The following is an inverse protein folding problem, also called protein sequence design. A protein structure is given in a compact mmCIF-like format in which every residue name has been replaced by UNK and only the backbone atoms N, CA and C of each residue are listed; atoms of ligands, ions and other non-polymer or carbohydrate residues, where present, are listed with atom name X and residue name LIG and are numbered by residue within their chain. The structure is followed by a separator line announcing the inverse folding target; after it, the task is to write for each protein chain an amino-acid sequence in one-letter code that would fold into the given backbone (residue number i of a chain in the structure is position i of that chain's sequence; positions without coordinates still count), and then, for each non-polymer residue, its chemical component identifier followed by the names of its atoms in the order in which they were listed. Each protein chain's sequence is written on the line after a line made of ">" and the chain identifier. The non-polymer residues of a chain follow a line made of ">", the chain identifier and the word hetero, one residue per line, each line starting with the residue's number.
data_IF_210015159726
#
_entry.id   IF_210015159726
#
_cell.length_a   1.000
_cell.length_b   1.000
_cell.length_c   1.000
_cell.angle_alpha   90.00
_cell.angle_beta   90.00
_cell.angle_gamma   90.00
#
_symmetry.space_group_name_H-M   'P 1'
#
loop_
_entity.id
_entity.type
_entity.pdbx_description
1 polymer ?
#
# COMPACT_ATOMS: atom_id res chain seq x y z
N UNK A 1 -5.43 24.28 -2.84
CA UNK A 1 -5.23 23.60 -2.35
C UNK A 1 -4.83 24.03 -2.29
N UNK A 2 -5.32 23.83 -2.07
CA UNK A 2 -4.40 23.48 -1.37
C UNK A 2 -4.32 22.52 -1.25
N UNK A 3 -4.40 22.41 -2.00
CA UNK A 3 -4.08 21.13 -1.14
C UNK A 3 -3.55 21.41 -1.26
N UNK A 4 -3.62 21.29 -1.99
CA UNK A 4 -2.96 20.45 -1.64
C UNK A 4 -2.40 20.46 -1.66
N UNK A 5 -1.88 20.84 -2.00
CA UNK A 5 -0.86 20.65 -2.08
C UNK A 5 -0.34 20.67 -1.59
N UNK A 6 0.10 20.36 -1.69
CA UNK A 6 0.57 20.14 -1.19
C UNK A 6 -0.08 19.70 -0.60
N UNK A 7 0.44 20.17 -1.43
CA UNK A 7 -0.04 19.10 -0.03
C UNK A 7 0.83 17.98 -0.28
N UNK A 8 1.95 17.97 -0.77
CA UNK A 8 2.96 16.69 -0.47
C UNK A 8 3.12 17.38 1.06
N UNK A 9 4.34 18.73 1.04
CA UNK A 9 4.60 18.91 2.64
C UNK A 9 3.30 18.84 3.53
N UNK A 10 2.26 19.18 3.55
CA UNK A 10 1.25 18.79 4.84
C UNK A 10 1.37 17.28 4.99
N UNK A 11 1.81 16.41 3.84
CA UNK A 11 1.67 15.11 4.82
C UNK A 11 2.41 14.80 5.79
N UNK A 12 3.60 15.04 6.07
CA UNK A 12 4.06 14.59 7.10
C UNK A 12 4.91 13.27 7.34
N UNK A 13 4.97 12.72 6.30
CA UNK A 13 5.53 11.84 6.22
C UNK A 13 5.86 11.12 5.47
N UNK A 14 6.67 10.47 4.82
CA UNK A 14 7.21 10.49 3.39
C UNK A 14 6.27 8.70 2.79
N UNK A 15 6.31 8.69 1.70
CA UNK A 15 5.54 7.93 1.18
C UNK A 15 6.49 6.71 0.34
N UNK A 16 6.42 5.44 0.56
CA UNK A 16 7.64 4.62 0.42
C UNK A 16 7.31 3.22 -0.74
N UNK A 17 7.67 2.86 -1.67
CA UNK A 17 7.57 2.15 -2.84
C UNK A 17 7.73 0.76 -1.94
N UNK A 18 6.72 -0.37 -2.09
CA UNK A 18 6.74 -1.53 -1.29
C UNK A 18 6.61 -2.42 -2.07
N UNK A 19 5.52 -2.68 -2.90
CA UNK A 19 5.28 -3.47 -3.99
C UNK A 19 4.87 -5.54 -3.10
N UNK A 20 3.75 -5.12 -2.38
CA UNK A 20 3.66 -5.89 -1.43
C UNK A 20 1.95 -6.56 -1.92
N UNK A 21 2.17 -8.16 -1.68
CA UNK A 21 0.72 -8.52 -1.75
C UNK A 21 -0.22 -8.33 -0.43
N UNK A 22 -1.61 -7.71 -0.69
CA UNK A 22 -2.60 -7.91 0.16
C UNK A 22 -3.55 -8.95 -0.07
N UNK A 23 -4.32 -9.51 1.05
CA UNK A 23 -5.75 -9.51 0.61
C UNK A 23 -6.85 -8.60 1.19
N UNK A 24 -7.73 -8.55 1.22
CA UNK A 24 -8.74 -7.33 1.20
C UNK A 24 -9.70 -7.96 1.37
N UNK A 25 -10.79 -7.31 1.95
CA UNK A 25 -12.15 -7.61 2.20
C UNK A 25 -13.29 -6.45 2.60
N UNK A 26 -14.08 -6.71 1.47
CA UNK A 26 -14.93 -5.17 1.47
C UNK A 26 -15.53 -6.16 2.98
N UNK A 27 -15.91 -4.68 3.61
CA UNK A 27 -16.72 -4.89 4.92
C UNK A 27 -18.43 -5.76 4.80
N UNK A 28 -18.93 -5.34 3.53
CA UNK A 28 -19.99 -5.74 3.29
C UNK A 28 -19.88 -7.01 2.65
N UNK A 29 -18.97 -7.63 1.98
CA UNK A 29 -18.68 -8.55 0.99
C UNK A 29 -17.61 -9.74 2.03
N UNK A 30 -18.08 -10.72 1.96
CA UNK A 30 -17.03 -11.84 2.39
C UNK A 30 -15.85 -12.11 1.84
N UNK A 31 -15.99 -12.48 0.53
CA UNK A 31 -15.10 -12.81 -0.34
C UNK A 31 -13.56 -11.95 -0.32
N UNK A 32 -12.49 -12.99 0.05
CA UNK A 32 -11.44 -12.41 0.53
C UNK A 32 -10.81 -12.30 -1.44
N UNK A 33 -10.37 -11.16 -1.31
CA UNK A 33 -9.50 -10.66 -3.04
C UNK A 33 -8.35 -10.12 -2.76
N UNK A 34 -7.64 -10.45 -3.75
CA UNK A 34 -6.14 -10.40 -4.03
C UNK A 34 -6.00 -8.64 -4.61
N UNK A 35 -4.47 -8.14 -3.93
CA UNK A 35 -4.20 -6.84 -4.30
C UNK A 35 -2.71 -6.53 -4.26
N UNK A 36 -2.53 -5.37 -4.94
CA UNK A 36 -0.99 -4.88 -5.04
C UNK A 36 -1.21 -3.53 -3.67
N UNK A 37 -0.29 -3.72 -2.73
CA UNK A 37 0.20 -2.44 -2.65
C UNK A 37 1.48 -1.86 -3.23
N UNK A 38 1.49 -0.62 -3.99
CA UNK A 38 2.60 0.00 -4.22
C UNK A 38 2.94 0.88 -3.41
N UNK A 39 2.70 1.90 -3.00
CA UNK A 39 3.08 2.61 -1.71
C UNK A 39 2.31 2.75 -0.64
N UNK A 40 3.40 3.07 0.39
CA UNK A 40 2.61 3.24 1.99
C UNK A 40 3.38 4.38 2.24
N UNK A 41 2.71 4.77 3.59
CA UNK A 41 3.06 6.34 4.55
C UNK A 41 2.18 5.75 6.20
N UNK A 42 2.72 6.41 6.93
CA UNK A 42 1.76 5.98 8.27
C UNK A 42 0.72 6.52 8.06
N UNK A 43 0.03 6.77 7.48
CA UNK A 43 -1.36 7.01 7.51
C UNK A 43 -2.12 6.61 5.87
N UNK A 44 -1.94 5.64 5.36
CA UNK A 44 -2.33 5.09 4.28
C UNK A 44 -1.81 4.41 3.05
N UNK A 45 -2.40 3.63 1.89
CA UNK A 45 -1.37 3.25 0.85
C UNK A 45 -2.12 3.70 -0.45
N UNK A 46 -1.49 3.18 -1.40
CA UNK A 46 -1.85 3.34 -2.18
C UNK A 46 -1.69 1.72 -2.86
N UNK A 47 -2.79 1.25 -3.43
CA UNK A 47 -3.09 0.25 -4.10
C UNK A 47 -3.54 -0.17 -5.41
N UNK A 48 -3.48 -1.15 -6.00
CA UNK A 48 -3.99 -1.43 -7.00
C UNK A 48 -4.33 -3.02 -7.18
N UNK A 49 -6.19 -2.87 -8.05
CA UNK A 49 -6.50 -3.92 -8.05
C UNK A 49 -7.71 -3.89 -8.98
N UNK A 50 -8.26 -5.41 -9.31
CA UNK A 50 -9.07 -5.15 -10.29
C UNK A 50 -10.61 -5.00 -10.34
N UNK A 51 -11.10 -5.36 -9.03
CA UNK A 51 -12.03 -5.17 -8.60
C UNK A 51 -12.91 -3.26 -8.33
N UNK A 52 -14.14 -3.08 -9.31
CA UNK A 52 -14.81 -2.14 -9.02
C UNK A 52 -15.25 -1.75 -7.83
N UNK A 53 -14.47 -0.74 -6.39
CA UNK A 53 -15.15 -0.52 -5.66
C UNK A 53 -15.28 0.95 -5.40
N UNK A 54 -16.36 1.25 -4.24
CA UNK A 54 -16.84 3.10 -4.07
C UNK A 54 -15.76 3.46 -3.42
N UNK A 55 -15.71 4.76 -3.71
CA UNK A 55 -15.30 5.56 -2.81
C UNK A 55 -15.67 5.67 -1.98
N UNK A 56 -15.59 5.43 -0.42
CA UNK A 56 -16.03 5.42 0.82
C UNK A 56 -15.99 4.06 1.72
N UNK A 57 -15.66 3.23 0.59
CA UNK A 57 -15.89 1.54 1.26
C UNK A 57 -14.76 1.72 2.36
N UNK A 58 -15.11 0.71 3.13
CA UNK A 58 -14.00 0.58 4.42
C UNK A 58 -13.39 -1.13 3.74
N UNK A 59 -12.39 -1.11 3.88
CA UNK A 59 -11.88 -3.01 3.25
C UNK A 59 -11.08 -2.67 4.91
N UNK A 60 -11.31 -4.32 5.00
CA UNK A 60 -10.00 -5.11 6.11
C UNK A 60 -8.77 -5.27 5.06
N UNK A 61 -7.85 -5.18 5.21
CA UNK A 61 -6.61 -5.67 4.63
C UNK A 61 -5.91 -6.36 5.23
N UNK A 62 -5.05 -7.27 5.01
CA UNK A 62 -3.99 -8.09 5.06
C UNK A 62 -3.02 -7.91 4.34
N UNK A 63 -1.86 -7.55 4.39
CA UNK A 63 -0.94 -7.03 4.41
C UNK A 63 0.53 -8.30 4.27
N UNK A 64 0.99 -9.05 3.46
CA UNK A 64 1.81 -10.30 3.86
C UNK A 64 3.45 -9.63 3.29
N UNK A 65 4.52 -9.75 4.08
CA UNK A 65 5.84 -9.46 3.72
C UNK A 65 6.82 -10.35 4.28
N UNK A 66 7.74 -10.71 3.49
CA UNK A 66 8.90 -11.95 3.93
C UNK A 66 9.86 -10.73 5.03
N UNK A 67 9.79 -11.89 6.18
CA UNK A 67 11.32 -11.46 7.14
C UNK A 67 12.01 -12.13 7.19
N UNK A 68 13.26 -12.70 6.54
CA UNK A 68 13.95 -13.92 6.46
C UNK A 68 13.19 -14.96 5.50
N UNK A 69 12.93 -15.75 6.51
CA UNK A 69 12.45 -17.16 6.03
C UNK A 69 10.92 -17.23 6.38
N UNK A 70 10.32 -16.27 7.34
CA UNK A 70 8.54 -16.50 7.20
C UNK A 70 8.38 -15.35 6.80
N UNK A 71 7.11 -15.58 6.77
CA UNK A 71 6.22 -14.50 5.81
C UNK A 71 5.07 -14.25 7.37
N UNK A 72 5.34 -12.61 7.17
CA UNK A 72 4.88 -11.58 8.07
C UNK A 72 3.58 -11.37 7.99
N UNK A 73 2.44 -11.12 8.67
CA UNK A 73 0.92 -10.15 7.97
C UNK A 73 1.02 -9.47 9.21
N UNK A 74 0.54 -8.24 8.61
CA UNK A 74 -0.56 -7.42 9.66
C UNK A 74 -1.53 -6.98 9.24
N UNK A 75 -2.73 -6.20 9.87
CA UNK A 75 -3.75 -5.79 9.56
C UNK A 75 -4.04 -4.58 9.84
N UNK A 76 -5.07 -3.93 8.77
CA UNK A 76 -5.55 -2.28 9.12
C UNK A 76 -6.55 -2.25 8.19
N UNK A 77 -7.80 -1.83 9.21
CA UNK A 77 -9.07 -1.31 8.59
C UNK A 77 -8.64 0.38 7.59
N UNK A 78 -8.99 0.43 6.58
CA UNK A 78 -8.79 1.20 5.81
C UNK A 78 -10.10 1.71 4.56
N UNK A 79 -10.06 3.00 4.22
CA UNK A 79 -11.43 3.57 3.57
C UNK A 79 -10.52 3.94 2.46
N UNK A 80 -11.32 3.92 1.57
CA UNK A 80 -11.11 4.69 0.29
C UNK A 80 -11.24 5.65 -0.28
N UNK A 81 -10.85 6.61 -0.41
CA UNK A 81 -10.79 8.31 -0.15
C UNK A 81 -10.31 8.96 -1.68
N UNK A 82 -9.88 7.77 -2.70
CA UNK A 82 -10.08 8.54 -4.03
C UNK A 82 -9.66 7.16 -4.93
N UNK A 83 -10.42 6.92 -5.89
CA UNK A 83 -9.73 6.03 -7.16
C UNK A 83 -9.76 6.45 -8.50
N UNK A 84 -8.98 5.90 -9.07
CA UNK A 84 -9.27 6.29 -10.99
C UNK A 84 -8.83 4.83 -11.62
N UNK A 85 -9.06 4.90 -12.71
CA UNK A 85 -9.18 3.84 -13.47
C UNK A 85 -7.63 3.50 -14.41
N UNK A 86 -6.92 2.58 -14.42
CA UNK A 86 -5.64 2.09 -14.40
C UNK A 86 -5.01 1.41 -15.13
N UNK A 87 -3.85 1.52 -16.18
CA UNK A 87 -3.74 0.28 -16.73
C UNK A 87 -2.36 0.17 -17.09
N UNK A 88 -1.70 -1.13 -17.53
CA UNK A 88 -0.54 -1.46 -17.39
C UNK A 88 0.16 -1.57 -19.27
N UNK A 89 0.51 -1.07 -19.69
CA UNK A 89 1.04 -1.53 -21.12
C UNK A 89 2.49 -1.32 -21.62
N UNK A 90 2.45 -2.41 -22.60
CA UNK A 90 4.10 -3.02 -23.03
C UNK A 90 4.66 -1.69 -24.03
N UNK A 91 5.50 -2.11 -24.42
CA UNK A 91 6.05 -0.84 -25.12
C UNK A 91 5.82 -0.59 -26.38
N UNK A 92 4.65 -1.50 -27.01
CA UNK A 92 3.85 -1.17 -28.08
C UNK A 92 2.74 -0.74 -27.59
N UNK A 93 2.50 -0.32 -26.62
CA UNK A 93 0.98 0.12 -26.27
C UNK A 93 0.47 -0.81 -26.40
N UNK A 94 0.49 -2.58 -26.30
CA UNK A 94 -0.51 -3.03 -25.76
C UNK A 94 -0.47 -3.41 -24.47
N UNK A 95 -2.24 -3.17 -24.00
CA UNK A 95 -2.48 -3.14 -22.43
C UNK A 95 -2.64 -4.64 -21.86
N UNK A 96 -1.87 -4.83 -20.99
CA UNK A 96 -1.36 -6.36 -20.30
C UNK A 96 -2.20 -6.43 -19.02
N UNK A 97 -2.57 -5.23 -18.37
CA UNK A 97 -3.13 -5.31 -16.97
C UNK A 97 -4.11 -3.76 -16.92
N UNK A 98 -5.31 -4.29 -16.20
CA UNK A 98 -6.36 -3.13 -16.33
C UNK A 98 -7.34 -3.41 -14.94
N UNK A 99 -7.37 -2.35 -14.37
CA UNK A 99 -7.98 -2.28 -12.94
C UNK A 99 -7.98 -0.78 -12.54
N UNK A 100 -7.68 -0.94 -11.23
CA UNK A 100 -7.99 0.57 -10.54
C UNK A 100 -6.58 0.65 -9.67
N UNK A 101 -6.48 2.03 -9.24
CA UNK A 101 -5.55 2.58 -8.82
C UNK A 101 -6.40 2.97 -7.51
N UNK A 102 -6.33 3.00 -6.08
CA UNK A 102 -7.01 3.55 -4.72
C UNK A 102 -6.31 3.81 -3.80
N UNK A 103 -6.29 5.33 -3.62
CA UNK A 103 -6.11 5.69 -2.19
C UNK A 103 -7.13 5.23 -0.98
N UNK A 104 -5.92 4.95 -0.11
CA UNK A 104 -6.15 4.45 0.81
C UNK A 104 -6.31 5.15 2.57
N UNK A 105 -7.11 5.63 3.40
CA UNK A 105 -6.69 6.25 4.65
C UNK A 105 -6.75 5.41 5.84
N UNK A 106 -5.74 5.15 6.36
CA UNK A 106 -5.90 4.46 7.58
C UNK A 106 -7.36 4.71 8.34
N UNK A 107 -8.68 3.69 8.92
CA UNK A 107 -9.16 4.03 9.70
C UNK A 107 -8.63 3.47 11.19
N UNK A 108 -8.34 2.34 11.28
CA UNK A 108 -8.42 1.39 12.27
C UNK A 108 -6.77 0.41 12.22
N UNK A 109 -5.99 0.68 12.87
CA UNK A 109 -4.67 -0.58 13.30
C UNK A 109 -4.31 -0.33 14.34
N UNK A 110 -3.75 -1.85 14.78
CA UNK A 110 -3.75 -2.22 16.58
C UNK A 110 -2.18 -1.55 16.57
N UNK A 111 -1.58 -1.16 17.73
CA UNK A 111 -0.54 -0.96 17.99
C UNK A 111 0.37 -2.06 17.11
N UNK A 112 0.62 -3.12 17.71
CA UNK A 112 1.50 -4.01 17.21
C UNK A 112 1.33 -4.03 15.57
N UNK A 113 -0.21 -4.09 15.30
CA UNK A 113 0.03 -3.76 13.86
C UNK A 113 1.00 -2.56 13.41
N UNK A 114 1.08 -1.70 13.89
CA UNK A 114 1.09 0.03 13.44
C UNK A 114 2.69 -0.32 13.45
N UNK A 115 3.53 -1.20 14.45
CA UNK A 115 4.44 -1.38 14.81
C UNK A 115 5.50 -2.41 13.45
N UNK A 116 4.57 -2.89 13.58
CA UNK A 116 4.85 -3.71 11.72
C UNK A 116 4.88 -3.07 10.71
N UNK A 117 3.63 -1.83 10.43
CA UNK A 117 3.88 -1.41 9.36
C UNK A 117 5.10 -0.09 9.08
N UNK A 118 5.33 0.58 10.74
CA UNK A 118 6.48 1.08 10.52
C UNK A 118 7.88 0.61 10.12
N UNK A 119 7.78 -0.82 10.47
CA UNK A 119 9.25 -1.38 10.53
C UNK A 119 9.33 -1.44 9.10
N UNK A 120 8.23 -2.01 8.08
CA UNK A 120 7.73 -2.12 6.84
C UNK A 120 8.59 -1.10 5.81
N UNK A 121 8.29 0.11 6.29
CA UNK A 121 8.26 1.60 5.30
C UNK A 121 9.78 2.03 6.37
N UNK A 122 9.98 1.84 7.49
CA UNK A 122 11.49 2.30 7.15
C UNK A 122 12.05 1.24 7.18
N UNK A 123 12.61 0.18 6.62
CA UNK A 123 13.50 -0.76 6.25
C UNK A 123 13.26 -0.40 4.69
N UNK A 124 12.22 0.00 4.10
CA UNK A 124 12.61 0.24 2.89
C UNK A 124 13.22 2.22 2.06
N UNK A 125 13.34 2.93 3.49
CA UNK A 125 13.56 4.02 3.80
C UNK A 125 15.24 3.82 3.97
N UNK A 126 15.47 3.12 4.95
CA UNK A 126 16.78 2.64 4.99
C UNK A 126 17.61 1.97 3.74
N UNK A 127 16.78 0.95 2.82
CA UNK A 127 17.28 0.73 2.12
C UNK A 127 17.73 1.74 0.81
N UNK A 128 16.86 2.57 0.37
CA UNK A 128 17.43 4.18 -0.13
C UNK A 128 18.20 5.09 -0.02
N UNK A 129 18.29 4.70 1.18
CA UNK A 129 19.43 5.76 1.98
C UNK A 129 21.01 4.86 1.42
N UNK A 130 21.07 4.04 2.01
CA UNK A 130 21.95 2.74 2.09
C UNK A 130 22.07 1.41 1.19
N UNK A 131 23.01 1.57 -0.06
CA UNK A 131 22.50 0.80 -1.21
C UNK A 131 23.10 -0.52 -0.46
N UNK A 132 22.56 -1.72 -1.47
CA UNK A 132 22.81 -2.77 -1.05
C UNK A 132 23.86 -3.28 -0.62
N UNK A 133 24.83 -3.09 -1.42
CA UNK A 133 26.39 -3.44 -0.81
C UNK A 133 26.65 -2.95 0.20
N UNK A 134 26.62 -1.97 0.89
CA UNK A 134 26.69 -1.76 2.18
C UNK A 134 25.83 -2.11 3.42
N UNK A 135 24.52 -2.45 2.73
CA UNK A 135 23.42 -2.87 3.71
C UNK A 135 24.06 -4.67 4.31
N UNK A 136 25.29 -5.16 3.49
CA UNK A 136 25.71 -6.51 3.76
C UNK A 136 26.79 -6.74 4.57
N UNK A 137 27.63 -5.63 4.88
CA UNK A 137 28.82 -5.87 5.59
C UNK A 137 28.29 -6.50 7.07
N UNK A 138 29.27 -6.89 7.01
CA UNK A 138 28.89 -8.30 8.55
C UNK A 138 29.54 -7.23 9.75
#
# INVERSE_FOLDING_TARGET
>A
MEGSFNSKERRGHPRVFIDLPIEYQDMGDPCLRGAIVVNASDGGFLIEALKDISVGTELSITVLYPKGFILVDFKVVAKIVWKKPYSKEDLNGKQYWRGYQYGLEFMQISDEDRWKLTFVIGGRLESEKNPPSQSYQP
#
